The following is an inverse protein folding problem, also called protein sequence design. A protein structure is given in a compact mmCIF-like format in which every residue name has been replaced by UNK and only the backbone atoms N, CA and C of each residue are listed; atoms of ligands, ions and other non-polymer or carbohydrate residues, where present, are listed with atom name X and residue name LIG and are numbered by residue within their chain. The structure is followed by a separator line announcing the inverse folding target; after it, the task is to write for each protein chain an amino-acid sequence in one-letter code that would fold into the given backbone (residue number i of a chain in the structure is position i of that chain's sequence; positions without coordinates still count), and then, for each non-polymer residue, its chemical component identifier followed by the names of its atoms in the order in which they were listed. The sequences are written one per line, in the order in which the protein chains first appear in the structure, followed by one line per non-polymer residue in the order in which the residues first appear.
data_IF_822681384176
#
_entry.id   IF_822681384176
#
_cell.length_a   1.000
_cell.length_b   1.000
_cell.length_c   1.000
_cell.angle_alpha   90.00
_cell.angle_beta   90.00
_cell.angle_gamma   90.00
#
_symmetry.space_group_name_H-M   'P 1'
#
loop_
_entity.id
_entity.type
_entity.pdbx_description
1 polymer ?
#
# COMPACT_ATOMS: atom_id res chain seq x y z
N UNK A 1 -13.71 -12.23 -2.18
CA UNK A 1 -12.66 -11.61 -2.19
C UNK A 1 -11.69 -11.80 -1.56
N UNK A 2 -12.07 -11.60 -0.60
CA UNK A 2 -10.62 -11.10 0.62
C UNK A 2 -9.72 -12.49 1.01
N UNK A 3 -10.24 -13.57 0.25
CA UNK A 3 -9.40 -14.56 0.46
C UNK A 3 -8.27 -14.64 -0.77
N UNK A 4 -8.77 -14.01 -1.63
CA UNK A 4 -7.50 -14.29 -3.31
C UNK A 4 -6.82 -12.94 -2.72
N UNK A 5 -7.50 -11.86 -2.19
CA UNK A 5 -6.72 -10.26 -2.32
C UNK A 5 -5.60 -11.15 -1.25
N UNK A 6 -5.39 -11.71 -0.02
CA UNK A 6 -4.78 -12.18 0.74
C UNK A 6 -3.07 -12.84 0.04
N UNK A 7 -3.71 -13.91 -0.77
CA UNK A 7 -2.74 -14.53 -1.66
C UNK A 7 -2.40 -13.48 -2.49
N UNK A 8 -2.61 -12.92 -3.26
CA UNK A 8 -2.17 -11.93 -4.46
C UNK A 8 -1.14 -10.98 -3.55
N UNK A 9 -1.66 -10.68 -2.25
CA UNK A 9 -0.66 -9.33 -1.78
C UNK A 9 0.44 -10.65 -0.87
N UNK A 10 0.44 -11.83 -0.96
CA UNK A 10 1.75 -12.39 -0.19
C UNK A 10 2.83 -12.51 -1.52
N UNK A 11 1.95 -13.29 -2.69
CA UNK A 11 3.01 -13.39 -3.79
C UNK A 11 3.47 -11.83 -4.31
N UNK A 12 2.85 -10.83 -3.91
CA UNK A 12 3.81 -9.80 -4.72
C UNK A 12 4.47 -9.29 -3.64
N UNK A 13 4.34 -9.61 -2.20
CA UNK A 13 6.07 -9.56 -1.34
C UNK A 13 7.13 -10.24 -1.73
N UNK A 14 6.67 -11.59 -2.09
CA UNK A 14 7.57 -12.40 -1.77
C UNK A 14 8.58 -11.87 -3.61
N UNK A 15 7.48 -11.89 -4.48
CA UNK A 15 8.03 -11.17 -5.87
C UNK A 15 8.97 -9.92 -5.68
N UNK A 16 8.49 -8.81 -4.88
CA UNK A 16 9.28 -7.90 -4.60
C UNK A 16 10.10 -8.00 -4.07
N UNK A 17 10.55 -8.75 -2.58
CA UNK A 17 11.64 -9.35 -1.93
C UNK A 17 12.67 -10.23 -2.94
N UNK A 18 12.22 -11.09 -4.03
CA UNK A 18 13.21 -11.82 -4.85
C UNK A 18 13.87 -10.71 -5.63
N UNK A 19 12.79 -9.65 -6.20
CA UNK A 19 13.48 -8.83 -7.35
C UNK A 19 14.39 -7.26 -6.62
N UNK A 20 14.14 -7.57 -5.35
CA UNK A 20 15.14 -6.65 -4.46
C UNK A 20 16.57 -7.54 -4.31
N UNK A 21 16.63 -9.12 -4.36
CA UNK A 21 17.76 -9.64 -3.48
C UNK A 21 18.80 -9.49 -4.49
N UNK A 22 19.41 -8.82 -5.02
CA UNK A 22 20.69 -8.12 -5.41
C UNK A 22 20.92 -8.57 -6.71
N UNK A 23 20.29 -9.00 -8.24
CA UNK A 23 20.81 -9.15 -8.85
C UNK A 23 21.46 -8.03 -10.12
N UNK A 24 23.04 -7.64 -9.68
CA UNK A 24 23.37 -6.42 -10.34
C UNK A 24 23.23 -6.16 -11.86
N UNK A 25 21.64 -5.94 -12.50
CA UNK A 25 21.47 -5.35 -13.69
C UNK A 25 21.39 -4.11 -13.29
N UNK A 26 21.50 -3.64 -14.36
CA UNK A 26 21.48 -1.93 -15.07
C UNK A 26 19.62 -1.65 -14.68
N UNK A 27 19.15 -2.17 -15.19
CA UNK A 27 17.69 -2.32 -15.55
C UNK A 27 17.07 -2.63 -14.11
N UNK A 28 17.42 -3.32 -12.96
CA UNK A 28 16.78 -3.49 -11.65
C UNK A 28 17.23 -2.70 -10.76
N UNK A 29 17.72 -1.43 -10.89
CA UNK A 29 18.39 -0.34 -10.26
C UNK A 29 17.21 0.50 -10.27
N UNK A 30 16.41 0.95 -11.30
CA UNK A 30 15.34 1.74 -11.58
C UNK A 30 14.05 1.12 -10.34
N UNK A 31 13.76 -0.30 -10.68
CA UNK A 31 12.59 -1.01 -10.04
C UNK A 31 12.94 -1.16 -8.76
N UNK A 32 13.89 -1.40 -8.49
CA UNK A 32 14.61 -0.99 -7.21
C UNK A 32 14.20 0.39 -6.16
N UNK A 33 14.68 1.28 -6.73
CA UNK A 33 14.17 2.61 -6.34
C UNK A 33 12.40 3.24 -5.89
N UNK A 34 11.73 2.17 -7.50
CA UNK A 34 10.16 2.32 -7.46
C UNK A 34 9.90 1.49 -6.53
N UNK A 35 9.85 0.09 -6.06
CA UNK A 35 9.71 -0.93 -4.89
C UNK A 35 9.64 0.10 -3.38
N UNK A 36 11.08 0.69 -3.58
CA UNK A 36 11.06 1.51 -1.85
C UNK A 36 9.96 2.60 -1.69
N UNK A 37 9.46 3.47 -2.44
CA UNK A 37 8.74 4.01 -2.65
C UNK A 37 7.47 3.83 -2.81
N UNK A 38 7.33 2.61 -3.71
CA UNK A 38 5.87 1.83 -3.22
C UNK A 38 5.40 1.05 -1.81
N UNK A 39 6.89 0.36 -1.01
CA UNK A 39 6.46 -0.11 -0.04
C UNK A 39 5.97 1.63 1.06
N UNK A 40 6.61 2.21 0.92
CA UNK A 40 6.63 3.69 1.62
C UNK A 40 4.99 3.89 1.59
N UNK A 41 4.66 4.32 0.71
CA UNK A 41 3.28 4.44 0.14
C UNK A 41 2.05 3.28 0.50
N UNK A 42 2.98 2.15 0.57
CA UNK A 42 1.84 1.30 1.20
C UNK A 42 1.72 1.46 2.86
N UNK A 43 3.21 1.36 2.94
CA UNK A 43 2.73 1.60 4.77
C UNK A 43 1.93 3.33 5.41
N UNK A 44 2.19 4.04 4.93
CA UNK A 44 1.58 4.92 4.42
C UNK A 44 -0.41 5.09 4.57
N UNK A 45 -0.42 4.01 3.66
CA UNK A 45 -1.85 3.61 3.67
C UNK A 45 -2.09 2.82 4.36
N UNK A 46 -1.60 1.74 4.97
CA UNK A 46 -1.92 0.94 5.81
C UNK A 46 -2.16 1.78 6.93
N UNK A 47 -1.02 2.65 7.56
CA UNK A 47 -1.10 3.86 8.71
C UNK A 47 -2.20 4.29 8.55
N UNK A 48 -2.41 5.02 7.38
CA UNK A 48 -3.62 5.82 7.32
C UNK A 48 -5.24 5.32 7.79
N UNK A 49 -5.43 3.62 7.12
CA UNK A 49 -6.54 2.87 7.51
C UNK A 49 -6.07 2.77 8.60
N UNK A 50 -5.29 2.34 9.69
CA UNK A 50 -5.10 1.92 11.28
C UNK A 50 -5.72 3.49 11.86
N UNK A 51 -5.13 4.45 11.42
CA UNK A 51 -5.45 5.63 12.85
C UNK A 51 -6.94 6.55 11.73
N UNK A 52 -7.33 5.98 10.83
CA UNK A 52 -8.58 6.54 10.22
C UNK A 52 -9.48 5.10 9.80
N UNK A 53 -9.87 4.10 10.48
CA UNK A 53 -10.90 3.36 10.20
C UNK A 53 -12.04 3.62 10.02
N UNK A 54 -12.61 3.15 8.56
CA UNK A 54 -13.46 3.19 7.97
C UNK A 54 -14.85 3.87 8.95
N UNK A 55 -14.88 5.15 9.22
CA UNK A 55 -16.18 5.51 10.48
C UNK A 55 -17.01 5.92 9.29
N UNK A 56 -17.93 4.74 9.53
CA UNK A 56 -19.56 5.02 8.57
C UNK A 56 -20.34 6.15 9.06
N UNK A 57 -19.77 7.07 10.41
CA UNK A 57 -20.42 7.78 10.42
C UNK A 57 -19.34 9.32 10.45
N UNK A 58 -19.53 9.47 9.19
CA UNK A 58 -19.40 10.95 8.91
C UNK A 58 -20.90 11.35 8.99
N UNK A 59 -21.58 12.07 10.14
CA UNK A 59 -22.33 12.83 10.04
C UNK A 59 -22.28 13.58 9.52
N UNK A 60 -23.17 13.74 8.05
CA UNK A 60 -23.38 15.37 7.43
C UNK A 60 -23.88 16.19 8.80
N UNK A 61 -22.75 17.18 9.11
CA UNK A 61 -23.03 18.36 9.87
C UNK A 61 -23.83 19.14 8.97
N UNK A 62 -25.67 19.01 9.24
CA UNK A 62 -26.01 20.61 8.55
C UNK A 62 -25.93 21.38 9.23
N UNK A 63 -25.03 22.39 8.01
CA UNK A 63 -25.28 23.71 8.97
C UNK A 63 -25.89 24.07 8.65
N UNK A 64 -26.68 24.83 9.93
CA UNK A 64 -28.00 25.51 9.08
C UNK A 64 -27.53 26.83 8.59
N UNK A 65 -27.94 27.27 7.28
CA UNK A 65 -27.82 28.33 6.23
C UNK A 65 -28.48 29.36 7.03
N UNK A 66 -27.99 30.05 8.32
CA UNK A 66 -28.51 31.57 8.32
C UNK A 66 -28.74 32.61 7.22
#
# INVERSE_FOLDING_TARGET
MKRKTLVFFALALITGLIGFSGISFTGIKLLRVMCLIFADLMIVSLMAKALFPDNPKLKHQRVEKD
#
